data_IF_381498766252
#
_entry.id   IF_381498766252
#
_cell.length_a   1.000
_cell.length_b   1.000
_cell.length_c   1.000
_cell.angle_alpha   90.00
_cell.angle_beta   90.00
_cell.angle_gamma   90.00
#
_symmetry.space_group_name_H-M   'P 1'
#
loop_
_entity.id
_entity.type
_entity.pdbx_description
1 polymer ?
#
# COMPACT_ATOMS: atom_id res chain seq x y z
N UNK A 1 11.62 22.84 -23.66
CA UNK A 1 13.11 22.81 -23.52
C UNK A 1 12.55 22.44 -21.96
N UNK A 2 13.24 21.31 -21.22
CA UNK A 2 13.53 21.03 -19.93
C UNK A 2 14.65 21.67 -19.16
N UNK A 3 14.45 22.16 -18.05
CA UNK A 3 15.38 22.78 -17.20
C UNK A 3 16.58 22.52 -17.09
N UNK A 4 17.66 22.56 -16.92
CA UNK A 4 19.09 22.38 -16.64
C UNK A 4 19.11 21.66 -15.26
N UNK A 5 19.57 20.71 -14.53
CA UNK A 5 19.23 20.74 -13.05
C UNK A 5 20.13 21.49 -12.12
N UNK A 6 19.53 21.79 -11.46
CA UNK A 6 20.93 22.58 -10.12
C UNK A 6 22.17 21.84 -10.23
N UNK A 7 23.10 22.94 -9.59
CA UNK A 7 24.28 22.73 -9.41
C UNK A 7 24.16 21.37 -8.51
N UNK A 8 23.65 21.54 -7.24
CA UNK A 8 23.77 20.34 -6.61
C UNK A 8 23.31 19.11 -7.24
N UNK A 9 22.93 19.11 -7.79
CA UNK A 9 23.29 17.45 -8.57
C UNK A 9 24.29 16.91 -9.18
N UNK A 10 25.24 18.17 -9.34
CA UNK A 10 27.05 17.78 -9.72
C UNK A 10 27.71 18.16 -8.67
N UNK A 11 27.66 18.87 -7.84
CA UNK A 11 27.99 18.89 -6.28
C UNK A 11 28.55 17.54 -5.36
N UNK A 12 27.55 17.03 -4.83
CA UNK A 12 27.32 16.04 -4.22
C UNK A 12 27.95 14.61 -4.83
N UNK A 13 28.78 14.06 -4.39
CA UNK A 13 29.50 12.80 -4.37
C UNK A 13 28.33 11.66 -4.03
N UNK A 14 27.06 11.80 -5.48
CA UNK A 14 25.89 10.81 -5.19
C UNK A 14 26.20 9.42 -6.31
N UNK A 15 26.19 8.68 -5.61
CA UNK A 15 26.35 7.39 -6.37
C UNK A 15 25.22 6.88 -7.22
N UNK A 16 25.01 7.37 -8.34
CA UNK A 16 23.95 7.20 -8.98
C UNK A 16 23.98 5.82 -9.78
N UNK A 17 23.12 5.09 -9.22
CA UNK A 17 23.35 3.50 -9.70
C UNK A 17 23.28 3.16 -11.04
N UNK A 18 22.23 4.27 -11.81
CA UNK A 18 21.78 4.22 -12.97
C UNK A 18 22.79 4.82 -14.21
N UNK A 19 23.90 6.17 -13.73
CA UNK A 19 25.00 6.90 -14.07
C UNK A 19 25.44 6.31 -15.14
N UNK A 20 26.47 4.92 -14.64
CA UNK A 20 27.15 4.27 -15.91
C UNK A 20 26.26 3.10 -16.34
N UNK A 21 26.19 3.18 -17.81
CA UNK A 21 25.77 1.89 -18.73
C UNK A 21 26.14 0.70 -18.44
N UNK A 22 27.29 0.42 -17.62
CA UNK A 22 27.38 -0.91 -16.99
C UNK A 22 26.65 -1.45 -16.04
N UNK A 23 26.29 -0.28 -15.06
CA UNK A 23 25.40 -0.73 -13.82
C UNK A 23 24.07 -0.53 -14.51
N UNK A 24 23.70 0.03 -15.34
CA UNK A 24 22.24 0.24 -16.28
C UNK A 24 22.05 -1.48 -16.45
N UNK A 25 23.12 -1.77 -17.09
CA UNK A 25 23.01 -3.39 -17.55
C UNK A 25 22.51 -4.42 -16.56
N UNK A 26 23.19 -4.06 -15.83
CA UNK A 26 23.60 -4.94 -14.27
C UNK A 26 22.18 -4.91 -14.05
N UNK A 27 21.55 -3.59 -13.47
CA UNK A 27 20.19 -3.49 -12.91
C UNK A 27 19.32 -3.81 -13.67
N UNK A 28 18.85 -3.72 -14.56
CA UNK A 28 18.02 -4.03 -16.11
C UNK A 28 17.45 -5.40 -16.35
N UNK A 29 18.73 -6.31 -16.22
CA UNK A 29 19.00 -7.37 -17.17
C UNK A 29 19.17 -8.59 -16.16
N UNK A 30 20.04 -8.18 -15.01
CA UNK A 30 20.23 -9.07 -13.81
C UNK A 30 19.47 -9.01 -12.58
N UNK A 31 19.46 -7.87 -12.23
CA UNK A 31 19.01 -7.39 -10.97
C UNK A 31 17.18 -7.46 -10.62
N UNK A 32 16.44 -6.92 -11.71
CA UNK A 32 14.98 -6.29 -11.44
C UNK A 32 14.62 -7.60 -12.22
N UNK A 33 14.95 -8.89 -13.27
CA UNK A 33 14.67 -10.12 -13.04
C UNK A 33 14.51 -10.99 -12.25
N UNK A 34 15.86 -11.19 -11.81
CA UNK A 34 16.03 -11.89 -10.43
C UNK A 34 15.02 -11.93 -9.20
N UNK A 35 14.80 -10.45 -9.13
CA UNK A 35 13.91 -9.91 -7.97
C UNK A 35 12.31 -10.45 -8.43
N UNK A 36 12.48 -9.97 -9.68
CA UNK A 36 10.79 -10.30 -10.37
C UNK A 36 10.21 -11.79 -10.11
N UNK A 37 11.58 -12.52 -10.29
CA UNK A 37 11.49 -14.43 -10.27
C UNK A 37 11.24 -14.42 -9.08
N UNK A 38 11.92 -14.07 -8.15
CA UNK A 38 11.86 -14.54 -6.55
C UNK A 38 10.72 -13.95 -6.02
N UNK A 39 10.11 -12.82 -6.04
CA UNK A 39 8.86 -12.45 -5.71
C UNK A 39 7.86 -12.93 -6.39
N UNK A 40 7.60 -13.73 -7.64
CA UNK A 40 7.01 -14.23 -8.21
C UNK A 40 6.48 -16.17 -7.58
N UNK A 41 7.72 -16.43 -7.32
CA UNK A 41 8.11 -17.56 -6.90
C UNK A 41 8.10 -17.76 -5.55
N UNK A 42 7.98 -16.91 -4.74
CA UNK A 42 7.56 -16.29 -3.29
C UNK A 42 5.65 -16.58 -2.94
N UNK A 43 5.80 -15.84 -3.80
CA UNK A 43 4.03 -15.56 -4.04
C UNK A 43 3.45 -16.63 -4.17
N UNK A 44 4.03 -17.50 -5.45
CA UNK A 44 2.98 -18.63 -5.98
C UNK A 44 3.43 -19.83 -4.87
N UNK A 45 4.44 -20.20 -4.42
CA UNK A 45 4.26 -21.09 -3.32
C UNK A 45 3.71 -20.87 -2.03
N UNK A 46 3.69 -19.51 -1.52
CA UNK A 46 2.50 -18.97 -0.59
C UNK A 46 0.87 -19.03 -0.91
N UNK A 47 0.47 -19.45 -2.06
CA UNK A 47 -0.63 -19.13 -2.37
C UNK A 47 -0.64 -20.22 -2.38
N UNK A 48 -0.07 -21.56 -3.39
CA UNK A 48 -0.31 -22.47 -3.29
C UNK A 48 0.02 -23.73 -2.15
N UNK A 49 0.30 -23.27 -0.61
CA UNK A 49 0.76 -24.04 0.37
C UNK A 49 -0.65 -23.65 0.74
N UNK A 50 -1.41 -22.26 0.78
CA UNK A 50 -2.30 -21.98 2.16
C UNK A 50 -3.90 -22.54 0.64
N UNK A 51 -3.65 -22.96 0.29
CA UNK A 51 -4.89 -23.36 -0.86
C UNK A 51 -4.84 -24.42 -0.48
N UNK A 52 -3.32 -25.34 -0.42
CA UNK A 52 -3.26 -26.87 -0.48
C UNK A 52 -3.59 -27.07 1.08
N UNK A 53 -3.59 -26.68 2.29
CA UNK A 53 -3.96 -26.19 3.46
C UNK A 53 -5.42 -25.89 4.06
N UNK A 54 -6.03 -25.29 2.86
CA UNK A 54 -7.72 -24.98 3.04
C UNK A 54 -8.50 -25.76 2.49
N UNK A 55 -8.20 -26.07 1.50
CA UNK A 55 -9.06 -27.04 0.32
C UNK A 55 -8.56 -28.37 0.68
N UNK A 56 -7.41 -29.02 0.40
CA UNK A 56 -7.23 -30.52 0.12
C UNK A 56 -6.59 -31.16 1.51
N UNK A 57 -5.71 -30.48 2.19
CA UNK A 57 -5.41 -30.81 3.34
C UNK A 57 -5.76 -30.47 4.79
N UNK A 58 -6.49 -29.20 5.25
CA UNK A 58 -6.95 -29.08 6.21
C UNK A 58 -6.42 -29.94 7.61
N UNK A 59 -5.83 -28.79 8.76
CA UNK A 59 -5.48 -29.12 9.88
C UNK A 59 -6.59 -29.88 10.30
N UNK A 60 -6.63 -30.54 11.02
CA UNK A 60 -7.56 -31.25 12.39
C UNK A 60 -7.59 -30.42 13.49
N UNK A 61 -6.69 -29.58 13.80
CA UNK A 61 -6.69 -28.43 14.93
C UNK A 61 -7.42 -27.53 14.07
N UNK A 62 -7.90 -27.08 13.19
CA UNK A 62 -8.77 -26.08 12.65
C UNK A 62 -10.15 -26.26 13.01
N UNK A 63 -11.00 -25.62 13.37
CA UNK A 63 -12.58 -25.52 13.45
C UNK A 63 -12.98 -25.18 12.12
N UNK A 64 -14.14 -26.14 11.72
CA UNK A 64 -15.08 -25.79 10.23
C UNK A 64 -15.35 -24.53 10.07
N UNK A 65 -15.84 -23.64 11.47
CA UNK A 65 -15.84 -22.02 11.54
C UNK A 65 -14.68 -21.22 11.22
N UNK A 66 -13.42 -21.71 11.93
CA UNK A 66 -12.44 -20.75 11.32
C UNK A 66 -11.84 -21.40 10.01
N UNK A 67 -11.75 -22.34 9.24
CA UNK A 67 -11.81 -22.61 7.83
C UNK A 67 -12.45 -22.14 7.10
N UNK A 68 -13.80 -21.51 7.54
CA UNK A 68 -14.78 -21.01 6.46
C UNK A 68 -14.44 -19.95 6.30
N UNK A 69 -13.50 -18.76 7.61
CA UNK A 69 -13.07 -17.91 7.76
C UNK A 69 -11.71 -17.10 7.13
N UNK A 70 -11.11 -18.47 6.90
CA UNK A 70 -9.83 -18.59 6.70
C UNK A 70 -9.98 -18.27 5.11
N UNK A 71 -11.09 -19.42 4.04
CA UNK A 71 -11.03 -19.30 2.76
C UNK A 71 -12.09 -18.01 2.86
N UNK A 72 -13.18 -17.22 3.16
CA UNK A 72 -13.07 -16.16 2.97
C UNK A 72 -12.43 -14.97 2.59
N UNK A 73 -11.20 -14.85 3.69
CA UNK A 73 -10.45 -14.02 3.71
C UNK A 73 -9.18 -14.35 3.07
N UNK A 74 -9.07 -15.36 2.28
CA UNK A 74 -8.12 -15.94 0.96
C UNK A 74 -8.50 -15.20 0.21
N UNK A 75 -9.99 -15.50 -0.60
CA UNK A 75 -10.57 -15.23 -1.46
C UNK A 75 -10.34 -13.30 -1.52
N UNK A 76 -10.89 -12.98 -0.73
CA UNK A 76 -10.13 -11.08 -0.19
C UNK A 76 -9.43 -11.05 -0.79
N UNK A 77 -8.39 -11.04 0.17
CA UNK A 77 -6.84 -10.92 -0.36
C UNK A 77 -6.45 -11.33 -1.35
N UNK A 78 -7.11 -12.14 -2.17
CA UNK A 78 -6.56 -12.12 -4.06
C UNK A 78 -7.03 -11.55 -4.75
N UNK A 79 -8.40 -11.31 -4.39
CA UNK A 79 -9.14 -9.84 -5.19
C UNK A 79 -8.72 -8.47 -4.63
N UNK A 80 -7.99 -8.13 -3.82
CA UNK A 80 -7.41 -7.12 -3.04
C UNK A 80 -5.83 -6.84 -4.20
N UNK A 81 -5.31 -8.13 -4.10
CA UNK A 81 -3.54 -8.33 -5.00
C UNK A 81 -3.89 -8.15 -6.15
N UNK A 82 -5.25 -8.60 -6.96
CA UNK A 82 -5.24 -8.38 -8.16
C UNK A 82 -5.79 -6.87 -8.51
N UNK A 83 -6.51 -5.83 -7.79
CA UNK A 83 -6.65 -5.04 -7.80
C UNK A 83 -5.20 -3.92 -7.92
N UNK A 84 -4.32 -4.15 -6.57
CA UNK A 84 -3.41 -3.37 -6.36
C UNK A 84 -2.72 -3.99 -7.69
N UNK A 85 -2.20 -4.82 -8.07
CA UNK A 85 -1.87 -5.01 -9.35
C UNK A 85 -2.31 -4.33 -10.67
N UNK A 86 -3.51 -4.51 -10.67
CA UNK A 86 -3.84 -3.60 -11.64
C UNK A 86 -3.67 -2.12 -12.04
N UNK A 87 -4.08 -1.56 -10.99
CA UNK A 87 -3.92 -0.61 -10.96
C UNK A 87 -2.54 0.60 -11.08
N UNK A 88 -1.60 -0.51 -10.40
CA UNK A 88 0.31 0.01 -10.50
C UNK A 88 0.39 -0.31 -11.97
N UNK A 89 -0.03 -1.35 -12.25
CA UNK A 89 0.84 -1.90 -13.99
C UNK A 89 0.12 -1.53 -14.83
N UNK A 90 -1.30 -1.05 -15.02
CA UNK A 90 -1.75 -0.22 -16.03
C UNK A 90 -1.09 1.24 -16.41
N UNK A 91 -0.63 2.22 -15.67
CA UNK A 91 0.20 3.29 -15.77
C UNK A 91 1.13 3.29 -16.32
N UNK A 92 1.95 2.69 -15.57
CA UNK A 92 3.25 2.01 -16.52
C UNK A 92 3.64 1.29 -18.01
N UNK A 93 2.61 0.33 -17.86
CA UNK A 93 2.34 -0.18 -19.44
C UNK A 93 2.30 1.01 -20.13
N UNK A 94 1.10 1.86 -19.69
CA UNK A 94 0.55 3.07 -20.77
C UNK A 94 1.85 3.78 -20.75
N UNK A 95 3.01 4.48 -20.23
CA UNK A 95 4.08 5.07 -20.16
C UNK A 95 5.05 4.28 -20.74
N UNK A 96 5.28 3.42 -20.74
CA UNK A 96 6.34 2.14 -21.75
C UNK A 96 5.58 2.23 -23.16
N UNK A 97 4.53 1.80 -23.45
CA UNK A 97 3.81 1.96 -24.61
C UNK A 97 4.13 3.40 -25.18
N UNK A 98 3.76 4.24 -24.38
CA UNK A 98 3.90 5.81 -25.45
C UNK A 98 5.51 6.33 -25.30
N UNK A 99 6.20 5.99 -24.75
CA UNK A 99 7.85 6.02 -24.65
C UNK A 99 8.30 5.16 -25.73
N UNK A 100 7.69 3.80 -26.33
CA UNK A 100 8.10 3.22 -27.29
C UNK A 100 7.63 3.15 -28.53
N UNK A 101 6.65 4.24 -28.60
CA UNK A 101 5.76 5.20 -29.67
C UNK A 101 6.10 5.90 -30.10
N UNK A 102 7.11 6.72 -29.53
CA UNK A 102 7.36 8.11 -29.66
C UNK A 102 6.67 8.91 -29.37
N UNK A 103 5.41 8.60 -28.77
CA UNK A 103 3.79 9.81 -28.01
C UNK A 103 4.39 9.85 -26.36
N UNK A 104 5.01 9.90 -26.17
CA UNK A 104 5.26 10.46 -24.75
C UNK A 104 4.67 11.68 -24.37
N UNK A 105 3.88 11.89 -23.61
CA UNK A 105 3.56 13.38 -23.22
C UNK A 105 3.94 13.63 -21.67
N UNK A 106 4.13 14.69 -20.98
CA UNK A 106 3.65 15.14 -19.63
C UNK A 106 2.39 15.17 -18.66
N UNK A 107 1.43 15.93 -19.53
CA UNK A 107 0.16 14.91 -19.39
C UNK A 107 0.25 13.53 -18.94
N UNK A 108 0.46 12.55 -19.84
CA UNK A 108 0.40 11.11 -19.46
C UNK A 108 0.86 10.42 -18.20
N UNK A 109 2.25 11.15 -18.25
CA UNK A 109 2.95 10.83 -17.28
C UNK A 109 2.27 11.82 -15.76
N UNK A 110 1.50 12.81 -15.67
CA UNK A 110 1.31 13.35 -14.16
C UNK A 110 0.11 12.46 -14.14
N UNK A 111 -0.96 12.06 -15.24
CA UNK A 111 -1.95 11.09 -14.85
C UNK A 111 -1.60 9.89 -14.49
N UNK A 112 -0.54 9.03 -14.76
CA UNK A 112 0.15 7.75 -14.13
C UNK A 112 0.43 8.17 -13.01
N UNK A 113 1.11 9.16 -12.32
CA UNK A 113 2.09 9.33 -11.55
C UNK A 113 0.96 9.94 -10.09
N UNK A 114 -0.31 10.63 -10.93
CA UNK A 114 -1.65 10.01 -9.71
C UNK A 114 -2.36 8.95 -9.47
N UNK A 115 -2.86 8.19 -10.20
CA UNK A 115 -3.42 7.13 -10.70
C UNK A 115 -2.38 6.07 -9.60
N UNK A 116 -1.12 5.85 -9.59
CA UNK A 116 -0.28 5.17 -9.07
C UNK A 116 -0.36 6.23 -7.47
N UNK A 117 -0.71 7.50 -7.30
CA UNK A 117 -0.60 7.95 -5.85
C UNK A 117 -2.17 7.34 -5.25
N UNK A 118 -3.26 7.45 -6.01
CA UNK A 118 -4.47 6.99 -5.30
C UNK A 118 -4.84 5.43 -5.45
N UNK A 119 -4.00 4.77 -5.37
CA UNK A 119 -4.37 3.17 -5.60
C UNK A 119 -4.34 3.08 -3.84
N UNK A 120 -3.55 3.67 -3.12
CA UNK A 120 -4.38 3.24 -1.59
C UNK A 120 -5.39 3.58 -1.14
N UNK A 121 -6.08 4.59 -2.15
CA UNK A 121 -7.66 4.86 -1.48
C UNK A 121 -8.45 3.64 -2.44
N UNK A 122 -7.79 3.15 -3.57
CA UNK A 122 -8.12 2.08 -3.85
C UNK A 122 -8.50 0.91 -3.60
N UNK A 123 -7.19 0.85 -2.53
CA UNK A 123 -6.88 -0.63 -1.99
C UNK A 123 -7.93 -0.91 -0.50
N UNK A 124 -8.10 1.13 -0.07
CA UNK A 124 -8.87 0.79 0.95
C UNK A 124 -10.46 0.69 1.07
N UNK A 125 -10.94 1.18 -0.08
CA UNK A 125 -12.01 0.60 -1.00
C UNK A 125 -12.13 -0.91 -0.77
N UNK A 126 -11.68 -1.24 -1.39
CA UNK A 126 -11.54 -2.90 -1.67
C UNK A 126 -11.14 -4.20 -0.42
N UNK A 127 -10.71 -3.62 0.57
CA UNK A 127 -10.38 -3.71 1.77
C UNK A 127 -12.14 -3.64 2.65
N UNK A 128 -12.48 -2.85 1.98
CA UNK A 128 -13.54 -2.13 3.07
C UNK A 128 -14.98 -3.27 2.74
N UNK A 129 -15.03 -3.14 0.98
CA UNK A 129 -16.01 -3.77 0.19
C UNK A 129 -16.08 -4.93 0.48
N UNK A 130 -14.80 -6.03 0.31
CA UNK A 130 -14.68 -7.64 0.35
C UNK A 130 -14.74 -8.03 1.88
N UNK A 131 -13.80 -7.06 2.80
CA UNK A 131 -13.88 -8.17 3.94
C UNK A 131 -14.80 -7.75 4.96
N UNK A 132 -16.12 -8.33 5.49
CA UNK A 132 -16.91 -7.90 6.35
C UNK A 132 -16.45 -7.71 8.13
N UNK A 133 -15.75 -7.73 8.57
CA UNK A 133 -15.03 -7.63 9.53
C UNK A 133 -14.63 -6.30 9.86
N UNK A 134 -13.69 -5.42 8.30
CA UNK A 134 -13.10 -4.35 8.44
C UNK A 134 -14.17 -3.39 7.97
N UNK A 135 -15.53 -3.49 7.16
CA UNK A 135 -16.82 -3.27 7.18
C UNK A 135 -16.82 -2.37 8.68
N UNK A 136 -17.84 -3.79 9.42
CA UNK A 136 -18.30 -4.01 10.83
C UNK A 136 -17.22 -2.88 11.96
N UNK A 137 -15.95 -3.32 11.84
CA UNK A 137 -15.09 -1.89 12.38
C UNK A 137 -15.47 -1.02 12.11
N UNK A 138 -15.42 -0.44 10.76
CA UNK A 138 -15.52 1.13 10.40
C UNK A 138 -16.69 1.42 10.61
N UNK A 139 -18.06 1.06 10.06
CA UNK A 139 -19.04 1.77 10.55
C UNK A 139 -19.38 1.31 12.78
N UNK A 140 -18.75 0.56 13.07
CA UNK A 140 -18.56 0.99 14.63
C UNK A 140 -17.74 2.24 14.66
N UNK A 141 -16.79 2.63 14.57
CA UNK A 141 -15.77 3.54 14.53
C UNK A 141 -16.56 5.09 13.54
N UNK A 142 -17.22 4.93 12.64
CA UNK A 142 -17.98 6.05 12.26
C UNK A 142 -19.49 6.07 13.11
N UNK A 143 -20.27 5.04 13.71
CA UNK A 143 -21.15 5.74 14.58
C UNK A 143 -20.71 6.13 16.04
N UNK A 144 -19.36 5.78 16.17
CA UNK A 144 -19.14 6.56 17.50
C UNK A 144 -18.43 7.85 17.09
N UNK A 145 -17.70 7.93 15.74
CA UNK A 145 -17.58 9.61 15.32
C UNK A 145 -18.78 10.20 15.86
N UNK A 146 -20.08 9.77 15.19
CA UNK A 146 -21.30 10.52 14.99
C UNK A 146 -22.02 10.69 16.33
N UNK A 147 -21.90 9.97 16.65
CA UNK A 147 -22.64 9.44 18.33
C UNK A 147 -21.47 10.23 19.77
N UNK A 148 -20.20 10.79 19.12
CA UNK A 148 -19.44 11.08 20.07
C UNK A 148 -20.34 12.91 21.02
N UNK A 149 -20.53 12.71 22.32
CA UNK A 149 -20.95 13.96 22.66
C UNK A 149 -19.90 15.21 22.20
N UNK A 150 -19.89 16.01 21.79
CA UNK A 150 -18.52 17.25 22.38
C UNK A 150 -17.98 17.64 23.55
N UNK A 151 -18.65 17.11 24.60
CA UNK A 151 -18.21 16.94 25.85
C UNK A 151 -17.73 15.92 26.26
N UNK A 152 -15.96 15.41 25.52
CA UNK A 152 -14.59 14.79 26.11
C UNK A 152 -14.16 15.56 27.17
N UNK A 153 -14.53 16.07 28.03
CA UNK A 153 -13.73 16.96 28.84
C UNK A 153 -12.49 16.47 28.94
N UNK A 154 -11.42 17.13 28.53
CA UNK A 154 -10.54 16.62 28.55
C UNK A 154 -9.82 16.90 30.01
N UNK A 155 -9.69 15.89 30.57
CA UNK A 155 -9.48 15.56 31.83
C UNK A 155 -7.87 16.25 32.06
N UNK A 156 -7.92 17.48 32.71
CA UNK A 156 -6.82 18.16 33.11
C UNK A 156 -6.44 17.70 34.09
N UNK A 157 -5.50 16.82 34.04
CA UNK A 157 -4.26 16.68 34.96
C UNK A 157 -4.44 17.39 35.88
N UNK A 158 -4.78 17.06 36.72
CA UNK A 158 -4.51 18.24 37.78
C UNK A 158 -3.14 18.67 38.40
N UNK A 159 -2.32 19.50 37.95
CA UNK A 159 -1.14 19.39 38.48
C UNK A 159 -1.40 20.05 39.58
N UNK A 160 -0.79 19.01 40.74
CA UNK A 160 -0.44 19.90 41.56
C UNK A 160 0.25 21.03 42.01
N UNK A 161 -0.13 22.36 41.60
CA UNK A 161 1.02 23.52 42.08
C UNK A 161 0.75 23.53 43.20
N UNK A 162 1.74 23.14 44.33
CA UNK A 162 2.02 23.01 45.61
C UNK A 162 2.16 25.06 45.73
N UNK A 163 1.36 25.51 47.04
CA UNK A 163 1.32 26.00 47.33
C UNK A 163 1.58 28.17 47.09
N UNK A 164 0.34 28.57 46.83
CA UNK A 164 0.71 30.18 46.86
C UNK A 164 -0.69 31.05 46.32
N UNK A 165 -1.91 31.40 47.40
CA UNK A 165 -2.08 33.00 47.20
C UNK A 165 -3.93 33.28 46.03
N UNK A 166 -4.65 32.91 47.06
CA UNK A 166 -5.99 33.90 46.92
C UNK A 166 -6.31 34.67 45.69
N UNK A 167 -6.84 33.95 45.52
CA UNK A 167 -8.86 34.43 44.95
C UNK A 167 -8.99 35.87 43.95
N UNK A 168 -9.99 35.72 43.38
CA UNK A 168 -11.20 37.11 43.02
C UNK A 168 -10.61 37.73 41.43
N UNK A 169 -11.31 37.14 40.55
CA UNK A 169 -12.61 37.80 40.05
C UNK A 169 -13.51 36.72 39.35
#
# INVERSE_FOLDING_TARGET
>A
MYPCPTEEFFIFPIYILISNTNNLHLVIYVYIPFFALNTLAHFLFHIWCTVYYLYIAPPKSVSMATQLYQRNFLVGTLLQIFTLFSFMTLPVILVAVSLYLNRYSQELMNVAVDCIALHGIVECIVILSVHKHYRNAMKLMINRWYNQPCNTKVQSIPVQVTSGYTSRC
#
